data_IF_545394382466
#
_entry.id   IF_545394382466
#
_cell.length_a   1.000
_cell.length_b   1.000
_cell.length_c   1.000
_cell.angle_alpha   90.00
_cell.angle_beta   90.00
_cell.angle_gamma   90.00
#
_symmetry.space_group_name_H-M   'P 1'
#
loop_
_entity.id
_entity.type
_entity.pdbx_description
1 polymer ?
#
# COMPACT_ATOMS: atom_id res chain seq x y z
N UNK A 1 3.73 20.22 -9.42
CA UNK A 1 4.05 21.12 -7.99
C UNK A 1 5.32 22.37 -8.91
N UNK A 2 6.81 22.02 -9.27
CA UNK A 2 7.08 22.83 -9.91
C UNK A 2 7.12 23.70 -10.90
N UNK A 3 6.13 23.46 -11.36
CA UNK A 3 5.09 24.71 -12.78
C UNK A 3 4.28 25.78 -12.07
N UNK A 4 3.65 25.46 -10.95
CA UNK A 4 3.16 25.94 -10.02
C UNK A 4 3.89 27.23 -9.06
N UNK A 5 4.89 26.64 -8.79
CA UNK A 5 5.93 27.75 -7.95
C UNK A 5 6.63 28.67 -8.59
N UNK A 6 7.21 28.00 -9.84
CA UNK A 6 7.49 28.68 -11.16
C UNK A 6 6.68 29.96 -11.26
N UNK A 7 5.33 29.83 -11.71
CA UNK A 7 4.46 31.00 -12.45
C UNK A 7 4.47 31.51 -11.20
N UNK A 8 4.38 31.07 -9.80
CA UNK A 8 4.19 32.18 -8.76
C UNK A 8 5.42 32.82 -8.92
N UNK A 9 6.87 32.22 -8.62
CA UNK A 9 7.77 33.07 -8.48
C UNK A 9 8.14 33.80 -9.36
N UNK A 10 7.53 33.84 -10.53
CA UNK A 10 7.78 34.85 -11.72
C UNK A 10 6.55 36.34 -11.93
N UNK A 11 5.79 35.54 -11.14
CA UNK A 11 4.58 37.07 -10.59
C UNK A 11 5.13 37.67 -9.45
N UNK A 12 5.60 37.33 -8.25
CA UNK A 12 5.59 37.56 -7.34
C UNK A 12 6.47 39.27 -7.25
N UNK A 13 7.30 39.78 -8.46
CA UNK A 13 7.89 40.69 -8.52
C UNK A 13 7.20 42.15 -8.39
N UNK A 14 5.94 41.41 -9.41
CA UNK A 14 4.93 42.53 -9.96
C UNK A 14 3.91 42.70 -8.88
N UNK A 15 3.68 41.98 -7.82
CA UNK A 15 2.42 41.92 -7.01
C UNK A 15 2.91 41.31 -5.75
N UNK A 16 4.04 42.14 -5.40
CA UNK A 16 4.77 41.98 -3.70
C UNK A 16 4.01 43.04 -2.62
N UNK A 17 3.24 43.51 -3.20
CA UNK A 17 2.64 44.41 -2.36
C UNK A 17 1.18 44.04 -2.13
N UNK A 18 0.61 43.02 -3.16
CA UNK A 18 -0.53 42.06 -2.56
C UNK A 18 -0.34 41.39 -1.35
N UNK A 19 -1.01 41.80 -0.63
CA UNK A 19 -0.97 40.79 0.19
C UNK A 19 -1.73 39.21 0.60
N UNK A 20 -3.00 39.14 -0.40
CA UNK A 20 -3.67 37.89 -0.40
C UNK A 20 -3.26 37.33 -1.29
N UNK A 21 -2.42 37.88 -2.47
CA UNK A 21 -1.51 37.31 -3.46
C UNK A 21 -0.09 36.72 -2.95
N UNK A 22 0.24 37.20 -1.86
CA UNK A 22 1.39 36.54 -0.93
C UNK A 22 1.22 35.78 0.05
N UNK A 23 -0.14 35.48 0.39
CA UNK A 23 -0.33 34.87 1.39
C UNK A 23 -0.89 33.20 0.55
N UNK A 24 -1.57 33.26 -0.49
CA UNK A 24 -2.13 32.20 -1.43
C UNK A 24 -0.21 31.72 -1.96
N UNK A 25 0.09 32.73 -2.66
CA UNK A 25 1.91 32.05 -2.55
C UNK A 25 2.50 31.41 -2.13
N UNK A 26 2.61 31.79 -0.60
CA UNK A 26 3.19 31.02 0.25
C UNK A 26 2.45 29.92 0.37
N UNK A 27 0.74 29.83 0.93
CA UNK A 27 -0.02 28.22 0.90
C UNK A 27 0.78 26.96 0.00
N UNK A 28 0.76 27.69 -1.51
CA UNK A 28 1.04 26.57 -2.54
C UNK A 28 1.85 26.63 -2.46
N UNK A 29 3.39 27.37 -2.47
CA UNK A 29 4.60 26.93 -2.59
C UNK A 29 4.62 26.00 -1.68
N UNK A 30 4.39 26.29 0.11
CA UNK A 30 4.58 25.13 1.05
C UNK A 30 3.73 23.99 0.81
N UNK A 31 2.98 23.92 0.13
CA UNK A 31 1.89 22.80 -0.14
C UNK A 31 3.09 21.85 -0.94
N UNK A 32 3.15 22.49 -2.26
CA UNK A 32 4.26 22.18 -3.26
C UNK A 32 5.52 21.83 -2.78
N UNK A 33 6.10 22.23 -2.00
CA UNK A 33 7.72 21.95 -1.74
C UNK A 33 7.13 20.55 -0.73
N UNK A 34 6.15 20.37 0.14
CA UNK A 34 5.80 19.07 1.21
C UNK A 34 5.90 18.03 0.06
N UNK A 35 4.90 18.70 -1.17
CA UNK A 35 4.82 17.42 -2.08
C UNK A 35 5.92 16.69 -2.32
N UNK A 36 6.48 17.96 -2.91
CA UNK A 36 8.42 16.78 -3.25
C UNK A 36 8.99 16.24 -2.21
N UNK A 37 8.89 16.42 -1.57
CA UNK A 37 9.33 15.63 -0.45
C UNK A 37 9.41 14.62 0.13
N UNK A 38 7.92 14.75 -0.01
CA UNK A 38 6.92 13.04 -0.32
C UNK A 38 7.57 12.22 -0.76
N UNK A 39 7.50 12.64 -2.58
CA UNK A 39 8.22 12.03 -3.70
C UNK A 39 9.29 12.01 -3.67
N UNK A 40 10.20 12.56 -3.12
CA UNK A 40 11.43 12.12 -2.97
C UNK A 40 11.80 11.17 -1.78
N UNK A 41 11.07 11.13 -0.73
CA UNK A 41 11.58 10.02 0.15
C UNK A 41 10.90 8.88 -0.42
N UNK A 42 9.83 8.86 -1.32
CA UNK A 42 8.73 7.26 -1.58
C UNK A 42 9.94 6.96 -2.63
N UNK A 43 10.59 7.58 -3.34
CA UNK A 43 11.01 7.44 -4.84
C UNK A 43 12.73 6.37 -3.90
N UNK A 44 13.24 7.36 -2.86
CA UNK A 44 14.43 6.28 -2.03
C UNK A 44 14.01 5.43 -1.12
N UNK A 45 12.71 5.14 -0.97
CA UNK A 45 12.19 4.32 -0.46
C UNK A 45 11.68 3.02 -1.18
N UNK A 46 11.57 3.85 -2.25
CA UNK A 46 11.55 2.11 -3.42
C UNK A 46 12.69 1.92 -4.21
N UNK A 47 13.60 3.40 -4.28
CA UNK A 47 14.98 2.76 -4.74
C UNK A 47 15.87 1.78 -3.91
N UNK A 48 15.72 2.33 -2.90
CA UNK A 48 16.53 1.39 -1.43
C UNK A 48 16.46 -0.24 -0.83
N UNK A 49 16.53 -1.40 -1.66
CA UNK A 49 16.96 -2.51 -1.57
C UNK A 49 17.34 -2.72 -0.24
N UNK A 50 16.39 -2.76 0.77
CA UNK A 50 17.24 -3.10 1.85
C UNK A 50 16.77 -4.29 2.84
N UNK A 51 17.66 -5.08 2.57
CA UNK A 51 17.18 -6.68 3.03
C UNK A 51 16.93 -6.38 4.49
N UNK A 52 15.58 -7.23 4.79
CA UNK A 52 15.03 -6.93 6.07
C UNK A 52 16.06 -7.49 7.32
N UNK A 53 15.61 -6.63 7.87
CA UNK A 53 16.04 -6.93 9.30
C UNK A 53 15.37 -8.34 10.45
N UNK A 54 15.01 -8.96 10.00
CA UNK A 54 14.41 -10.06 10.83
C UNK A 54 14.59 -10.58 12.43
N UNK A 55 13.44 -9.41 12.79
CA UNK A 55 13.59 -10.19 14.49
C UNK A 55 12.33 -10.94 14.60
N UNK A 56 12.08 -11.30 15.91
CA UNK A 56 10.81 -12.16 16.51
C UNK A 56 9.88 -10.75 17.03
N UNK A 57 9.06 -11.04 16.49
CA UNK A 57 8.10 -9.65 16.56
C UNK A 57 6.66 -9.91 16.80
N UNK A 58 5.78 -9.59 17.73
CA UNK A 58 4.57 -9.52 17.60
C UNK A 58 3.62 -9.03 16.73
N UNK A 59 2.69 -9.40 15.65
CA UNK A 59 2.56 -8.76 14.41
C UNK A 59 1.52 -8.19 15.26
N UNK A 60 0.82 -8.22 16.39
CA UNK A 60 -0.53 -7.69 16.73
C UNK A 60 -0.10 -5.87 17.25
N UNK A 61 1.56 -5.97 17.88
CA UNK A 61 1.64 -4.89 18.76
C UNK A 61 1.93 -4.12 17.35
N UNK A 62 2.82 -4.94 16.59
CA UNK A 62 2.85 -3.69 15.43
C UNK A 62 1.44 -3.18 14.03
N UNK A 63 1.00 -3.87 14.60
CA UNK A 63 -0.45 -3.75 14.02
C UNK A 63 -1.37 -1.95 14.76
N UNK A 64 -1.30 -2.60 16.26
CA UNK A 64 -1.92 -1.79 16.98
C UNK A 64 -0.68 -0.41 17.42
N UNK A 65 0.46 -0.28 17.11
CA UNK A 65 1.07 0.77 17.14
C UNK A 65 1.12 1.82 15.74
N UNK A 66 0.37 0.77 14.83
CA UNK A 66 -0.32 1.75 13.42
C UNK A 66 -1.11 2.13 13.88
N UNK A 67 -2.31 1.61 14.25
CA UNK A 67 -3.61 1.80 14.31
C UNK A 67 -3.62 3.34 15.19
N UNK A 68 -2.99 3.28 16.72
CA UNK A 68 -2.31 4.40 17.08
C UNK A 68 -2.52 5.40 16.73
N UNK A 69 -1.55 5.57 15.19
CA UNK A 69 -0.67 7.05 14.81
C UNK A 69 -2.04 7.55 14.14
N UNK A 70 -3.17 6.47 13.63
CA UNK A 70 -3.84 7.16 12.57
C UNK A 70 -5.52 7.49 13.17
N UNK A 71 -5.48 6.99 14.39
CA UNK A 71 -6.79 7.16 15.14
C UNK A 71 -7.08 8.68 15.36
N UNK A 72 -6.56 9.64 15.22
CA UNK A 72 -6.65 10.98 15.62
C UNK A 72 -6.76 11.48 14.05
N UNK A 73 -6.18 10.60 13.14
CA UNK A 73 -6.74 11.56 11.47
C UNK A 73 -8.06 10.41 10.72
N UNK A 74 -8.08 9.32 11.66
CA UNK A 74 -9.79 8.79 11.35
C UNK A 74 -10.72 9.22 11.89
N UNK A 75 -10.90 9.73 12.94
CA UNK A 75 -11.76 10.77 13.87
C UNK A 75 -11.80 12.32 13.27
N UNK A 76 -11.25 13.11 12.73
CA UNK A 76 -11.22 14.12 11.89
C UNK A 76 -11.85 13.95 11.25
N UNK A 77 -12.08 12.69 10.19
CA UNK A 77 -12.61 12.31 8.78
C UNK A 77 -13.82 11.96 8.78
N UNK A 78 -14.28 11.59 10.69
CA UNK A 78 -15.54 10.68 10.81
C UNK A 78 -15.84 8.90 10.64
N UNK A 79 -13.91 8.64 10.47
CA UNK A 79 -14.20 7.31 10.24
C UNK A 79 -13.83 6.79 11.28
N UNK A 80 -15.03 5.07 11.19
CA UNK A 80 -15.06 3.81 12.66
C UNK A 80 -13.99 3.26 12.03
N UNK A 81 -12.80 3.24 13.29
CA UNK A 81 -11.85 1.54 13.22
C UNK A 81 -12.51 0.68 13.84
N UNK A 82 -12.79 -0.03 13.28
CA UNK A 82 -12.35 -1.56 13.89
C UNK A 82 -11.69 -2.37 13.95
N UNK A 83 -11.20 -2.82 14.55
CA UNK A 83 -10.16 -4.23 15.66
C UNK A 83 -10.14 -5.18 15.62
N UNK A 84 -9.96 -6.21 15.17
CA UNK A 84 -10.35 -7.93 15.69
C UNK A 84 -9.39 -8.46 15.25
N UNK A 85 -8.25 -8.34 16.72
CA UNK A 85 -7.01 -9.03 16.45
C UNK A 85 -7.03 -10.61 17.04
N UNK A 86 -6.39 -11.49 16.35
CA UNK A 86 -6.49 -12.62 16.98
C UNK A 86 -5.28 -12.68 18.41
N UNK A 87 -5.99 -13.42 19.68
CA UNK A 87 -5.30 -13.43 20.39
C UNK A 87 -4.34 -14.17 20.68
N UNK A 88 -4.26 -15.29 20.35
CA UNK A 88 -3.17 -16.58 19.88
C UNK A 88 -2.22 -16.19 18.99
N UNK A 89 -1.99 -15.00 18.34
CA UNK A 89 -0.81 -15.26 16.84
C UNK A 89 0.39 -15.68 17.51
N UNK A 90 1.26 -16.33 16.45
CA UNK A 90 2.54 -16.55 16.94
C UNK A 90 3.66 -15.46 16.79
N UNK A 91 4.66 -15.59 17.34
CA UNK A 91 5.88 -14.55 17.07
C UNK A 91 6.41 -15.29 15.65
N UNK A 92 6.24 -14.02 14.89
CA UNK A 92 6.41 -13.86 13.49
C UNK A 92 8.28 -13.28 12.85
N UNK A 93 8.95 -13.69 12.69
CA UNK A 93 10.10 -13.20 12.12
C UNK A 93 9.78 -12.14 10.93
N UNK A 94 9.70 -10.87 11.21
CA UNK A 94 9.82 -10.22 10.07
C UNK A 94 10.63 -8.64 10.66
N UNK A 95 10.52 -7.41 9.97
CA UNK A 95 11.21 -6.53 10.02
C UNK A 95 10.15 -5.46 10.32
N UNK A 96 9.98 -4.90 11.84
CA UNK A 96 9.23 -4.16 12.28
C UNK A 96 8.85 -2.81 11.44
N UNK A 97 9.91 -2.23 10.78
CA UNK A 97 9.92 -0.76 10.41
C UNK A 97 8.94 -1.02 9.38
N UNK A 98 9.46 -2.09 8.44
CA UNK A 98 8.89 -2.20 6.87
C UNK A 98 7.93 -2.85 6.69
N UNK A 99 7.09 -3.74 8.08
CA UNK A 99 5.98 -3.89 8.16
C UNK A 99 4.86 -2.77 8.69
N UNK A 100 5.33 -2.05 9.44
CA UNK A 100 5.00 -0.59 9.94
C UNK A 100 4.57 0.25 8.62
N UNK A 101 5.56 0.31 7.70
CA UNK A 101 5.47 1.09 6.13
C UNK A 101 4.81 0.64 5.47
N UNK A 102 4.40 -0.96 5.32
CA UNK A 102 3.36 -1.71 4.46
C UNK A 102 1.65 -1.34 5.63
N UNK A 103 1.66 -1.66 6.70
CA UNK A 103 0.46 -1.09 6.96
C UNK A 103 -0.19 0.69 7.17
N UNK A 104 1.05 1.26 7.20
CA UNK A 104 0.74 2.34 7.27
C UNK A 104 0.63 3.08 5.75
N UNK A 105 0.89 2.54 4.90
CA UNK A 105 0.27 2.58 2.98
C UNK A 105 -0.78 2.02 3.21
N UNK A 106 -1.22 0.78 3.71
CA UNK A 106 -2.47 -0.01 3.44
C UNK A 106 -3.90 1.41 3.78
N UNK A 107 -3.79 1.42 5.57
CA UNK A 107 -4.38 2.19 6.42
C UNK A 107 -4.83 3.64 5.41
N UNK A 108 -3.77 4.48 5.28
CA UNK A 108 -3.80 5.87 4.28
C UNK A 108 -4.36 5.71 3.56
N UNK A 109 -4.13 4.56 2.17
CA UNK A 109 -4.90 4.39 1.13
C UNK A 109 -6.83 4.29 1.77
N UNK A 110 -6.93 3.30 2.18
CA UNK A 110 -8.54 3.11 2.95
C UNK A 110 -9.17 4.11 3.41
N UNK A 111 -8.63 5.23 3.89
CA UNK A 111 -8.66 6.05 4.79
C UNK A 111 -9.13 7.67 3.31
N UNK A 112 -8.39 7.26 2.25
CA UNK A 112 -8.20 8.32 1.33
C UNK A 112 -9.51 7.77 0.61
N UNK A 113 -9.72 6.22 -0.34
CA UNK A 113 -10.74 5.83 -0.74
C UNK A 113 -12.02 6.11 0.41
N UNK A 114 -12.27 5.87 1.61
CA UNK A 114 -13.25 6.11 2.76
C UNK A 114 -13.75 7.59 2.47
N UNK A 115 -13.16 9.10 2.39
CA UNK A 115 -13.13 10.18 1.45
C UNK A 115 -14.44 10.84 1.86
N UNK A 116 -14.65 12.04 1.58
CA UNK A 116 -16.01 12.42 2.10
C UNK A 116 -16.58 12.82 3.20
N UNK A 117 -17.48 13.98 3.62
CA UNK A 117 -18.02 14.23 4.87
C UNK A 117 -18.84 13.04 5.90
N UNK A 118 -19.21 11.70 4.87
CA UNK A 118 -20.29 11.07 5.14
C UNK A 118 -19.50 9.97 6.42
N UNK A 119 -18.10 10.19 6.42
CA UNK A 119 -17.49 8.95 7.36
C UNK A 119 -17.50 7.76 6.72
N UNK A 120 -17.09 6.38 7.31
CA UNK A 120 -16.75 5.21 6.64
C UNK A 120 -16.50 4.54 8.25
N UNK A 121 -16.47 3.53 7.56
CA UNK A 121 -15.33 2.47 8.47
C UNK A 121 -14.30 1.90 7.81
N UNK A 122 -13.13 1.35 8.47
CA UNK A 122 -11.71 0.59 8.31
C UNK A 122 -11.68 -0.59 9.45
N UNK A 123 -11.71 -1.45 8.67
CA UNK A 123 -11.92 -3.06 9.96
C UNK A 123 -10.56 -3.56 9.88
N UNK A 124 -10.04 -3.91 11.08
CA UNK A 124 -8.70 -4.38 10.62
C UNK A 124 -8.33 -5.76 11.64
N UNK A 125 -7.88 -6.22 11.12
CA UNK A 125 -8.26 -8.18 11.30
C UNK A 125 -7.00 -8.47 11.36
N UNK A 126 -6.43 -9.63 12.15
CA UNK A 126 -5.25 -10.54 12.15
C UNK A 126 -6.09 -11.94 12.29
N UNK A 127 -5.57 -12.87 11.54
CA UNK A 127 -5.64 -14.25 11.90
C UNK A 127 -4.07 -15.26 11.42
N UNK A 128 -4.54 -16.38 12.29
CA UNK A 128 -4.01 -17.45 11.98
C UNK A 128 -4.23 -18.80 10.75
N UNK A 129 -3.19 -18.38 10.15
CA UNK A 129 -3.83 -19.37 8.98
C UNK A 129 -2.49 -20.43 8.84
N UNK A 130 -3.25 -21.79 8.14
CA UNK A 130 -2.20 -23.51 8.18
C UNK A 130 -2.31 -23.53 6.54
N UNK A 131 -1.41 -23.20 5.94
CA UNK A 131 -1.13 -23.82 4.48
C UNK A 131 -0.48 -25.51 4.15
N UNK A 132 -0.75 -25.32 3.31
CA UNK A 132 -0.54 -27.16 3.27
C UNK A 132 1.35 -27.51 3.24
N UNK A 133 1.48 -28.48 4.03
CA UNK A 133 2.70 -28.67 4.52
C UNK A 133 2.44 -28.09 6.36
N UNK A 134 1.62 -27.90 6.54
CA UNK A 134 1.36 -27.30 7.97
C UNK A 134 2.12 -26.40 8.21
N UNK A 135 2.47 -25.76 6.83
CA UNK A 135 3.34 -24.33 7.93
C UNK A 135 2.37 -23.49 8.15
N UNK A 136 3.16 -22.73 9.46
CA UNK A 136 2.45 -21.38 10.34
C UNK A 136 2.15 -20.27 9.28
N UNK A 137 1.37 -19.35 8.85
CA UNK A 137 0.83 -18.47 8.43
C UNK A 137 0.70 -17.36 9.07
N UNK A 138 0.40 -16.10 9.26
CA UNK A 138 -0.73 -14.93 9.21
C UNK A 138 -0.82 -14.35 8.53
N UNK A 139 -2.20 -13.82 8.70
CA UNK A 139 -2.75 -12.77 7.82
C UNK A 139 -3.31 -11.40 8.56
N UNK A 140 -3.00 -10.41 7.55
CA UNK A 140 -3.53 -8.81 8.20
C UNK A 140 -4.55 -8.94 6.99
N UNK A 141 -5.74 -8.66 7.17
CA UNK A 141 -7.21 -8.41 6.86
C UNK A 141 -6.96 -6.84 6.79
N UNK A 142 -7.32 -5.83 6.00
CA UNK A 142 -7.16 -4.18 6.08
C UNK A 142 -8.92 -4.14 5.14
N UNK A 143 -9.85 -3.79 5.72
CA UNK A 143 -11.19 -3.62 4.90
C UNK A 143 -11.52 -2.45 4.81
N UNK A 144 -11.63 -1.35 3.92
CA UNK A 144 -12.50 -0.07 3.85
C UNK A 144 -13.84 -0.64 3.91
N UNK A 145 -14.73 0.90 3.93
CA UNK A 145 -16.11 0.48 2.99
C UNK A 145 -16.18 2.15 1.96
N UNK A 146 -15.26 2.10 1.40
CA UNK A 146 -14.78 3.10 0.10
C UNK A 146 -15.62 2.87 -1.07
N UNK A 147 -15.27 3.46 -2.22
CA UNK A 147 -16.33 3.31 -3.43
C UNK A 147 -15.37 1.87 -4.33
N UNK A 148 -14.63 1.38 -3.54
CA UNK A 148 -14.00 0.38 -4.46
C UNK A 148 -12.96 0.69 -5.63
N UNK A 149 -12.54 -1.07 -6.12
CA UNK A 149 -11.86 -0.46 -7.57
C UNK A 149 -12.32 -1.15 -8.61
N UNK A 150 -12.22 -0.23 -9.71
CA UNK A 150 -12.90 -0.84 -10.93
C UNK A 150 -12.18 -1.82 -11.22
N UNK A 151 -12.75 -2.80 -11.68
CA UNK A 151 -11.93 -4.36 -12.22
C UNK A 151 -11.02 -4.17 -13.39
N UNK A 152 -10.93 -2.75 -13.96
CA UNK A 152 -9.62 -3.07 -15.20
C UNK A 152 -8.51 -2.07 -14.65
N UNK A 153 -8.60 -2.00 -12.85
CA UNK A 153 -7.43 -0.78 -12.19
C UNK A 153 -7.22 -1.85 -11.21
N UNK A 154 -7.71 -3.05 -11.38
CA UNK A 154 -7.28 -4.40 -10.06
C UNK A 154 -6.21 -4.80 -10.68
N UNK A 155 -5.70 -4.98 -11.90
CA UNK A 155 -4.57 -5.57 -12.37
C UNK A 155 -3.17 -4.76 -12.30
N UNK A 156 -3.60 -3.58 -11.81
CA UNK A 156 -2.76 -2.22 -12.26
C UNK A 156 -2.11 -1.65 -11.09
N UNK A 157 -2.89 -2.28 -9.54
CA UNK A 157 -2.72 -1.21 -8.58
C UNK A 157 -1.46 -1.28 -8.09
N UNK A 158 -0.63 -2.43 -8.47
CA UNK A 158 0.94 -2.17 -8.01
C UNK A 158 1.95 -1.95 -8.65
N UNK A 159 1.64 -1.61 -9.98
CA UNK A 159 2.21 -1.25 -10.85
C UNK A 159 3.03 0.47 -10.02
N UNK A 160 4.06 0.43 -10.46
CA UNK A 160 5.08 1.88 -10.23
C UNK A 160 4.19 2.82 -10.91
N UNK A 161 3.78 4.11 -9.65
CA UNK A 161 3.34 5.18 -10.22
C UNK A 161 1.61 5.09 -10.80
N UNK A 162 1.09 3.99 -10.77
CA UNK A 162 -0.22 4.22 -11.19
C UNK A 162 -0.82 4.77 -10.37
N UNK A 163 -2.10 5.50 -10.59
CA UNK A 163 -3.04 5.98 -9.49
C UNK A 163 -3.95 6.52 -10.07
N UNK A 164 -5.53 6.37 -9.64
CA UNK A 164 -6.77 6.60 -10.22
C UNK A 164 -7.35 8.05 -9.85
N UNK A 165 -6.16 9.00 -8.51
CA UNK A 165 -6.74 9.94 -7.96
C UNK A 165 -6.41 11.39 -8.31
N UNK A 166 -5.68 11.33 -9.83
CA UNK A 166 -5.82 12.72 -10.95
C UNK A 166 -7.10 12.85 -10.90
N UNK A 167 -8.02 12.38 -11.10
CA UNK A 167 -9.36 12.89 -11.76
C UNK A 167 -10.06 13.62 -10.66
N UNK A 168 -9.72 13.20 -9.31
CA UNK A 168 -10.55 13.61 -8.35
C UNK A 168 -10.33 15.15 -7.31
N UNK A 169 -9.20 15.69 -7.70
CA UNK A 169 -9.09 16.90 -7.62
C UNK A 169 -8.29 17.26 -6.29
N UNK A 170 -8.66 15.96 -5.37
CA UNK A 170 -7.87 15.77 -4.40
C UNK A 170 -6.72 15.24 -4.40
N UNK A 171 -5.84 15.50 -2.82
CA UNK A 171 -4.42 15.58 -3.30
C UNK A 171 -4.02 14.21 -3.91
N UNK A 172 -2.89 14.55 -5.11
CA UNK A 172 -2.52 13.77 -5.79
C UNK A 172 -1.77 12.31 -5.13
N UNK A 173 -1.53 11.08 -5.31
CA UNK A 173 -1.47 10.09 -4.96
C UNK A 173 -0.29 9.86 -5.71
N UNK A 174 1.19 9.43 -5.61
CA UNK A 174 1.98 8.93 -6.32
C UNK A 174 2.59 8.17 -7.21
N UNK A 175 1.97 6.73 -6.31
CA UNK A 175 1.26 5.57 -6.59
C UNK A 175 1.95 4.75 -7.06
N UNK A 176 3.19 5.35 -5.28
CA UNK A 176 4.48 4.09 -5.04
C UNK A 176 4.06 3.19 -3.49
N UNK A 177 3.12 3.94 -3.05
CA UNK A 177 2.60 3.14 -1.99
C UNK A 177 2.23 1.85 -1.89
N UNK A 178 1.35 1.55 -2.61
CA UNK A 178 1.16 -0.08 -2.87
C UNK A 178 2.16 -0.68 -3.62
N UNK A 179 2.74 -0.14 -4.40
CA UNK A 179 3.99 -1.10 -5.13
C UNK A 179 5.42 -1.50 -3.77
N UNK A 180 5.42 -0.15 -3.15
CA UNK A 180 6.38 -0.48 -2.08
C UNK A 180 5.71 -1.62 -0.78
N UNK A 181 4.21 -1.51 -0.69
CA UNK A 181 4.07 -2.69 0.59
C UNK A 181 4.26 -4.21 -0.45
N UNK A 182 3.76 -4.14 -1.52
CA UNK A 182 3.80 -5.18 -2.28
C UNK A 182 4.90 -6.12 -1.97
N UNK A 183 6.25 -5.24 -2.33
CA UNK A 183 7.43 -5.39 -2.70
C UNK A 183 7.85 -6.01 -1.34
N UNK A 184 7.68 -5.06 -0.28
CA UNK A 184 8.21 -5.31 1.12
C UNK A 184 7.45 -6.75 1.51
N UNK A 185 6.45 -7.33 1.35
CA UNK A 185 5.62 -8.36 1.68
C UNK A 185 6.58 -9.59 0.99
N UNK A 186 6.83 -8.87 0.08
CA UNK A 186 7.81 -10.16 -1.01
C UNK A 186 8.92 -10.35 -0.41
N UNK A 187 9.48 -9.29 0.02
CA UNK A 187 10.96 -9.73 0.85
C UNK A 187 10.66 -10.35 2.03
N UNK A 188 9.76 -10.25 2.59
CA UNK A 188 9.31 -11.53 3.66
C UNK A 188 8.91 -12.74 3.21
N UNK A 189 8.97 -12.89 1.72
CA UNK A 189 8.37 -14.66 1.41
C UNK A 189 6.98 -14.80 1.78
N UNK A 190 6.37 -13.25 1.99
CA UNK A 190 4.93 -13.05 2.11
C UNK A 190 4.24 -12.58 0.58
N UNK A 191 2.76 -12.24 0.16
CA UNK A 191 1.73 -11.93 -0.53
C UNK A 191 0.79 -11.31 -0.47
N UNK A 192 0.00 -10.44 -0.80
CA UNK A 192 -0.82 -9.60 -1.11
C UNK A 192 -2.18 -10.02 -1.70
N UNK A 193 -2.84 -10.62 -1.33
CA UNK A 193 -4.79 -10.47 -1.92
C UNK A 193 -5.38 -9.58 -1.73
N UNK A 194 -6.28 -9.11 -3.02
CA UNK A 194 -6.96 -7.77 -3.07
C UNK A 194 -8.70 -8.45 -3.28
N UNK A 195 -9.74 -7.87 -2.53
CA UNK A 195 -11.10 -7.87 -3.05
C UNK A 195 -11.78 -6.84 -2.84
N UNK A 196 -12.06 -6.25 -3.91
CA UNK A 196 -12.78 -5.00 -4.45
C UNK A 196 -13.89 -5.19 -5.21
N UNK A 197 -15.08 -4.71 -4.52
CA UNK A 197 -16.40 -4.65 -5.35
C UNK A 197 -16.90 -3.09 -5.47
N UNK A 198 -17.18 -2.20 -6.95
CA UNK A 198 -17.44 -1.04 -6.99
C UNK A 198 -18.66 -1.13 -6.11
N UNK A 199 -18.36 0.16 -4.89
CA UNK A 199 -19.88 0.61 -3.94
C UNK A 199 -19.74 0.10 -2.88
N UNK A 200 -18.94 -1.15 -2.86
CA UNK A 200 -19.22 -2.06 -1.23
C UNK A 200 -17.46 -1.87 -0.61
N UNK A 201 -16.65 -1.51 -1.41
CA UNK A 201 -15.51 -0.93 -0.22
C UNK A 201 -13.99 -2.19 -1.03
N UNK A 202 -12.90 -1.67 -0.70
CA UNK A 202 -12.13 -2.73 -0.66
C UNK A 202 -11.11 -3.52 0.67
N UNK A 203 -11.04 -4.95 -0.06
CA UNK A 203 -10.09 -5.61 1.21
C UNK A 203 -8.59 -5.76 0.52
N UNK A 204 -7.70 -5.35 1.69
CA UNK A 204 -6.25 -6.17 1.09
C UNK A 204 -5.83 -7.06 2.02
N UNK A 205 -4.95 -8.03 1.74
CA UNK A 205 -4.80 -9.36 2.69
C UNK A 205 -3.69 -9.45 2.61
N UNK A 206 -2.87 -9.23 3.40
CA UNK A 206 -1.37 -9.14 4.04
C UNK A 206 -1.23 -10.26 4.32
N UNK A 207 -0.83 -11.47 4.00
CA UNK A 207 -0.05 -12.70 4.34
C UNK A 207 1.54 -13.22 4.16
N UNK A 208 1.83 -13.79 5.40
CA UNK A 208 2.94 -13.58 6.39
C UNK A 208 3.82 -14.82 6.28
N UNK A 209 5.14 -15.48 6.42
CA UNK A 209 5.30 -17.36 6.92
C UNK A 209 5.43 -16.47 7.89
N UNK A 210 5.40 -17.45 9.23
CA UNK A 210 5.54 -17.17 10.60
C UNK A 210 7.42 -17.78 10.29
N UNK A 211 7.77 -18.30 9.66
CA UNK A 211 9.73 -18.21 9.27
C UNK A 211 9.44 -18.34 7.88
N UNK A 212 10.05 -17.28 7.27
CA UNK A 212 10.28 -16.55 6.20
C UNK A 212 11.35 -18.02 5.52
N UNK A 213 11.41 -18.40 4.52
CA UNK A 213 12.76 -19.25 3.81
C UNK A 213 13.56 -18.25 3.42
N UNK A 214 14.86 -18.39 4.24
CA UNK A 214 15.83 -17.75 3.88
C UNK A 214 16.86 -18.02 2.82
N UNK A 215 17.01 -19.20 2.48
CA UNK A 215 18.24 -19.63 1.73
C UNK A 215 17.18 -19.45 0.21
N UNK A 216 16.65 -19.29 -0.31
CA UNK A 216 15.92 -18.97 -1.79
C UNK A 216 16.59 -17.36 -1.82
N UNK A 217 16.05 -16.92 -0.78
CA UNK A 217 16.45 -14.94 -1.54
C UNK A 217 17.66 -14.41 -1.46
N UNK A 218 18.59 -14.91 -0.70
CA UNK A 218 19.99 -14.66 -0.85
C UNK A 218 20.56 -14.89 -2.33
N UNK A 219 20.27 -16.18 -2.73
CA UNK A 219 21.03 -16.93 -3.93
C UNK A 219 19.65 -16.06 -5.26
N UNK A 220 18.95 -15.40 -5.44
CA UNK A 220 18.93 -14.55 -6.07
C UNK A 220 18.61 -12.75 -6.61
N UNK A 221 19.65 -12.26 -5.49
CA UNK A 221 19.94 -10.82 -5.62
C UNK A 221 21.06 -11.74 -7.06
N UNK A 222 20.85 -10.53 -8.18
CA UNK A 222 22.59 -10.70 -8.74
C UNK A 222 22.69 -9.68 -8.15
N UNK A 223 24.66 -10.95 -8.00
CA UNK A 223 25.41 -10.15 -7.73
C UNK A 223 25.84 -8.50 -8.45
N UNK A 224 25.96 -7.46 -7.19
CA UNK A 224 25.65 -6.06 -7.73
C UNK A 224 27.20 -5.77 -8.20
N UNK A 225 27.26 -5.95 -9.38
CA UNK A 225 28.73 -5.38 -10.40
C UNK A 225 28.63 -3.83 -10.55
N UNK A 226 29.97 -3.44 -9.56
CA UNK A 226 29.95 -1.95 -9.59
C UNK A 226 29.94 -1.26 -11.26
N UNK A 227 28.37 -0.19 -11.44
CA UNK A 227 28.39 0.72 -12.03
C UNK A 227 28.15 0.57 -13.49
N UNK A 228 27.83 -0.08 -14.08
CA UNK A 228 27.37 -0.32 -15.74
C UNK A 228 26.42 -1.02 -16.01
N UNK A 229 25.16 -0.55 -15.86
CA UNK A 229 23.63 -1.11 -16.64
C UNK A 229 22.49 -0.90 -15.83
N UNK A 230 21.78 0.16 -15.90
CA UNK A 230 20.42 0.41 -15.56
C UNK A 230 19.78 0.55 -16.63
N UNK A 231 19.79 0.03 -18.06
CA UNK A 231 18.64 0.02 -19.10
C UNK A 231 18.24 -0.83 -19.36
N UNK A 232 18.21 -2.42 -18.78
CA UNK A 232 17.75 -3.58 -19.70
C UNK A 232 17.15 -4.64 -18.75
N UNK A 233 16.95 -4.87 -17.62
CA UNK A 233 16.58 -6.09 -16.99
C UNK A 233 15.09 -5.72 -16.41
N UNK A 234 14.73 -4.51 -16.18
CA UNK A 234 13.35 -4.51 -15.05
C UNK A 234 12.22 -4.86 -16.20
N UNK A 235 12.36 -5.56 -16.95
CA UNK A 235 11.18 -6.22 -18.04
C UNK A 235 11.57 -7.63 -18.47
N UNK A 236 11.77 -8.59 -17.49
CA UNK A 236 11.92 -9.95 -17.84
C UNK A 236 11.46 -10.67 -16.24
N UNK A 237 11.01 -10.83 -15.60
CA UNK A 237 10.69 -12.15 -14.75
C UNK A 237 9.15 -12.81 -15.04
N UNK A 238 9.78 -14.07 -15.51
CA UNK A 238 8.33 -14.65 -15.38
C UNK A 238 7.25 -14.67 -14.22
N UNK A 239 6.16 -14.73 -14.76
CA UNK A 239 5.27 -15.04 -13.69
C UNK A 239 5.25 -16.45 -13.39
N UNK A 240 5.61 -16.78 -12.06
CA UNK A 240 5.39 -17.78 -11.84
C UNK A 240 4.31 -18.42 -11.65
N UNK A 241 3.54 -19.05 -12.36
CA UNK A 241 2.05 -19.33 -12.77
C UNK A 241 1.14 -19.88 -11.38
N UNK A 242 0.10 -19.19 -10.95
CA UNK A 242 -0.61 -19.72 -9.76
C UNK A 242 -1.70 -19.95 -10.92
N UNK A 243 -1.58 -21.23 -11.86
CA UNK A 243 -2.95 -21.30 -12.13
C UNK A 243 -4.04 -21.83 -11.22
N UNK A 244 -4.93 -21.28 -11.53
CA UNK A 244 -6.15 -21.00 -10.04
C UNK A 244 -7.20 -22.07 -10.43
N UNK A 245 -6.72 -23.53 -9.86
CA UNK A 245 -7.88 -24.06 -9.73
C UNK A 245 -9.07 -23.64 -9.16
N UNK A 246 -10.06 -22.62 -10.12
CA UNK A 246 -11.13 -22.68 -9.72
C UNK A 246 -12.23 -23.63 -10.78
N UNK A 247 -12.84 -24.36 -9.95
CA UNK A 247 -13.65 -25.31 -10.20
C UNK A 247 -14.75 -24.73 -11.32
N UNK A 248 -15.17 -25.21 -12.28
CA UNK A 248 -16.29 -24.68 -12.43
C UNK A 248 -18.02 -24.96 -12.49
N UNK A 249 -18.68 -24.13 -12.03
CA UNK A 249 -19.88 -24.23 -11.75
C UNK A 249 -20.56 -25.18 -12.75
N UNK A 250 -21.01 -26.43 -12.02
CA UNK A 250 -21.46 -27.27 -12.74
C UNK A 250 -22.65 -26.53 -13.48
N UNK A 251 -23.28 -27.12 -14.95
CA UNK A 251 -24.01 -26.91 -15.92
C UNK A 251 -25.11 -28.34 -15.38
N UNK A 252 -26.23 -27.62 -14.46
CA UNK A 252 -27.51 -28.79 -14.31
C UNK A 252 -27.78 -29.01 -15.77
N UNK A 253 -27.60 -30.15 -16.07
CA UNK A 253 -28.97 -31.21 -17.32
C UNK A 253 -29.86 -30.75 -16.97
N UNK A 254 -30.95 -29.89 -18.06
CA UNK A 254 -32.32 -30.28 -17.84
C UNK A 254 -32.35 -31.51 -18.29
N UNK A 255 -33.59 -32.63 -17.93
CA UNK A 255 -33.71 -34.04 -18.87
C UNK A 255 -35.32 -33.47 -18.66
N UNK A 256 -35.84 -33.98 -19.72
CA UNK A 256 -37.40 -33.74 -20.48
C UNK A 256 -38.01 -35.04 -19.95
N UNK A 257 -39.08 -35.16 -19.27
CA UNK A 257 -40.21 -36.27 -19.85
C UNK A 257 -41.30 -35.06 -19.27
#
# INVERSE_FOLDING_TARGET
PLTSIKTFVQLAPDRRDDVEFMEQFSQVVCEDVERIERLVHEILDYARYMTPKLTQESLNDVVSSCLYFIEVKASSKAITIQKELAPDLPYVKLDRQQIKQVLLNLFINAMEAIGGEQGGRLSVRTRKLVKSMNEPWVQIEVEDSGPGIEPHDLDHIFDPFYTTKHESGEREGTGLGLTIAHQIVQEHGGYVEVLSEVGHGTKFMVNLPVNPPMAEWQAAQPAYDDGRKLAGSFLARPHLGLEAQFGKPGATAKTRT
#
